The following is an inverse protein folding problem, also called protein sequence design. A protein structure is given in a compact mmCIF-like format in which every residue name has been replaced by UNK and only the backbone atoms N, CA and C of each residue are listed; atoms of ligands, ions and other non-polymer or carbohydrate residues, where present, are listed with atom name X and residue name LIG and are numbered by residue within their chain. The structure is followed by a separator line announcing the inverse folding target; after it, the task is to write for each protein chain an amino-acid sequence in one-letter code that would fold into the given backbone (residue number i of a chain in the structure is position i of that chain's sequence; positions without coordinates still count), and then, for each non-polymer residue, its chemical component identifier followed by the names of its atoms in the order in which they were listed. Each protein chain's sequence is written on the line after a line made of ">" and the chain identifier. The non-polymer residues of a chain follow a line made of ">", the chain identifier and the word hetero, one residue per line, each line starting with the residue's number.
data_IF_306380141551
#
_entry.id   IF_306380141551
#
_cell.length_a   1.000
_cell.length_b   1.000
_cell.length_c   1.000
_cell.angle_alpha   90.00
_cell.angle_beta   90.00
_cell.angle_gamma   90.00
#
_symmetry.space_group_name_H-M   'P 1'
#
loop_
_entity.id
_entity.type
_entity.pdbx_description
1 polymer ?
#
# COMPACT_ATOMS: atom_id res chain seq x y z
N UNK A 1 -6.35 -12.69 -15.18
CA UNK A 1 -6.72 -11.95 -13.94
C UNK A 1 -5.32 -10.96 -13.89
N UNK A 2 -5.89 -9.70 -13.79
CA UNK A 2 -4.46 -8.30 -13.41
C UNK A 2 -5.06 -8.31 -12.02
N UNK A 3 -4.09 -7.64 -11.02
CA UNK A 3 -4.54 -7.46 -9.84
C UNK A 3 -4.04 -6.29 -9.21
N UNK A 4 -5.06 -5.39 -9.04
CA UNK A 4 -4.59 -3.68 -9.27
C UNK A 4 -4.33 -4.12 -7.40
N UNK A 5 -3.47 -3.37 -7.04
CA UNK A 5 -3.02 -3.18 -5.18
C UNK A 5 -3.07 -1.83 -5.12
N UNK A 6 -3.84 -1.30 -4.18
CA UNK A 6 -4.10 -0.21 -3.38
C UNK A 6 -3.47 -0.20 -1.67
N UNK A 7 -3.05 0.94 -1.53
CA UNK A 7 -2.69 0.96 0.22
C UNK A 7 -3.14 2.10 0.82
N UNK A 8 -3.46 2.31 1.67
CA UNK A 8 -4.00 3.64 2.18
C UNK A 8 -3.64 3.28 4.25
N UNK A 9 -3.26 4.39 4.24
CA UNK A 9 -3.65 5.05 5.79
C UNK A 9 -4.14 6.02 6.21
N UNK A 10 -5.10 5.95 7.46
CA UNK A 10 -6.22 6.80 7.60
C UNK A 10 -7.07 7.18 6.46
N UNK A 11 -7.23 6.41 6.10
CA UNK A 11 -8.19 6.71 4.09
C UNK A 11 -7.18 7.43 3.59
N UNK A 12 -5.90 7.89 2.86
CA UNK A 12 -5.02 8.55 2.38
C UNK A 12 -4.38 7.24 1.32
N UNK A 13 -4.74 7.34 0.12
CA UNK A 13 -3.30 6.08 -0.08
C UNK A 13 -2.46 6.68 -0.08
N UNK A 14 -1.34 5.76 -0.24
CA UNK A 14 0.24 6.17 -0.15
C UNK A 14 0.66 4.91 -1.34
N UNK A 15 0.10 4.32 -1.53
CA UNK A 15 0.70 3.43 -2.72
C UNK A 15 -0.31 2.45 -3.98
N UNK A 16 0.23 2.61 -4.99
CA UNK A 16 -0.66 1.99 -5.44
C UNK A 16 -0.26 1.04 -6.92
N UNK A 17 -0.15 0.21 -7.32
CA UNK A 17 -0.19 -0.80 -7.89
C UNK A 17 -0.85 -1.30 -9.56
N UNK A 18 -0.65 -0.85 -10.29
CA UNK A 18 -1.20 -1.24 -11.96
C UNK A 18 -0.59 -1.61 -12.84
N UNK A 19 -0.84 -3.17 -12.98
CA UNK A 19 0.21 -3.97 -13.74
C UNK A 19 -0.29 -3.40 -15.16
N UNK A 20 -1.00 -2.67 -16.07
CA UNK A 20 -0.94 -2.53 -17.53
C UNK A 20 -1.06 -1.01 -16.95
N UNK A 21 -0.62 -0.15 -16.47
CA UNK A 21 -0.10 1.08 -16.19
C UNK A 21 1.25 1.76 -16.82
N UNK A 22 1.46 2.95 -17.59
CA UNK A 22 2.80 3.27 -18.02
C UNK A 22 3.44 3.02 -16.55
N UNK A 23 3.20 3.86 -15.52
CA UNK A 23 3.55 3.69 -14.19
C UNK A 23 3.36 2.42 -13.15
N UNK A 24 4.33 1.13 -13.30
CA UNK A 24 3.44 -0.23 -12.58
C UNK A 24 3.16 0.01 -11.15
N UNK A 25 4.26 1.27 -10.50
CA UNK A 25 3.69 1.52 -8.85
C UNK A 25 3.96 2.99 -8.93
N UNK A 26 3.24 3.82 -8.09
CA UNK A 26 3.03 5.16 -7.78
C UNK A 26 3.13 5.18 -6.18
N UNK A 27 3.62 6.11 -6.17
CA UNK A 27 3.54 6.79 -4.41
C UNK A 27 3.04 7.51 -4.02
N UNK A 28 1.86 7.94 -2.84
CA UNK A 28 1.48 9.32 -2.95
C UNK A 28 2.35 9.60 -1.40
N UNK A 29 2.19 11.07 -1.38
CA UNK A 29 2.90 11.46 0.18
C UNK A 29 1.41 11.50 1.26
N UNK A 30 1.74 11.00 1.80
CA UNK A 30 1.11 10.76 3.61
C UNK A 30 1.95 10.68 4.60
N UNK A 31 1.61 11.35 5.59
CA UNK A 31 2.48 11.89 6.69
C UNK A 31 2.37 10.44 7.64
N UNK A 32 3.67 10.37 7.96
CA UNK A 32 4.61 9.11 8.73
C UNK A 32 4.18 7.79 7.71
N UNK A 33 4.65 7.70 6.41
CA UNK A 33 4.55 6.65 4.99
C UNK A 33 5.69 7.02 4.83
N UNK A 34 7.04 6.46 4.41
CA UNK A 34 7.99 6.00 3.83
C UNK A 34 7.93 4.60 2.87
N UNK A 35 7.96 5.09 1.82
CA UNK A 35 7.96 3.08 0.98
C UNK A 35 9.26 3.14 0.43
N UNK A 36 9.92 2.34 1.11
CA UNK A 36 11.20 1.54 0.07
C UNK A 36 10.70 1.45 -1.24
N UNK A 37 11.63 2.15 -2.28
CA UNK A 37 11.25 1.86 -4.36
C UNK A 37 12.23 0.66 -4.42
N UNK A 38 12.99 0.64 -3.70
CA UNK A 38 14.81 -0.59 -4.16
C UNK A 38 14.03 -2.16 -3.67
N UNK A 39 13.53 -2.58 -2.37
CA UNK A 39 12.62 -3.14 -1.37
C UNK A 39 11.33 -3.85 -2.10
N UNK A 40 10.62 -2.53 -2.14
CA UNK A 40 8.99 -3.14 -2.59
C UNK A 40 9.08 -3.51 -4.25
N UNK A 41 7.94 -4.38 -4.15
CA UNK A 41 8.08 -5.34 -5.24
C UNK A 41 7.01 -5.72 -5.64
N UNK A 42 6.22 -5.61 -7.08
CA UNK A 42 5.26 -5.85 -7.17
C UNK A 42 5.07 -6.57 -8.58
N UNK A 43 4.11 -7.81 -8.50
CA UNK A 43 4.11 -9.28 -9.96
C UNK A 43 2.54 -9.07 -9.91
N UNK A 44 1.89 -9.29 -10.93
CA UNK A 44 0.70 -9.88 -11.29
C UNK A 44 0.06 -10.07 -10.41
N UNK A 45 -0.02 -10.84 -9.11
CA UNK A 45 -1.05 -11.50 -8.34
C UNK A 45 -0.16 -11.14 -6.67
N UNK A 46 0.92 -10.84 -6.33
CA UNK A 46 1.60 -10.13 -5.48
C UNK A 46 1.82 -8.98 -5.49
N UNK A 47 2.04 -8.38 -4.11
CA UNK A 47 2.85 -6.94 -4.01
C UNK A 47 3.24 -7.26 -2.55
N UNK A 48 4.94 -6.92 -2.61
CA UNK A 48 5.49 -7.25 -1.15
C UNK A 48 5.69 -5.89 -1.30
N UNK A 49 5.31 -4.35 -0.04
CA UNK A 49 5.65 -3.29 0.51
C UNK A 49 6.33 -3.23 1.64
N UNK A 50 7.12 -2.67 1.93
CA UNK A 50 7.96 -2.16 2.65
C UNK A 50 8.04 -0.59 3.01
N UNK A 51 7.83 -0.36 4.40
CA UNK A 51 7.48 0.60 5.07
C UNK A 51 9.08 1.08 5.91
N UNK A 52 9.49 2.11 5.84
CA UNK A 52 10.80 2.60 6.50
C UNK A 52 10.76 3.67 6.91
N UNK A 53 11.67 3.97 7.89
CA UNK A 53 12.06 5.26 8.30
C UNK A 53 10.66 5.15 9.56
N UNK A 54 10.06 4.56 10.11
CA UNK A 54 8.84 4.61 10.80
C UNK A 54 8.38 5.69 12.30
N UNK A 55 8.10 6.90 12.10
CA UNK A 55 8.18 7.38 13.48
C UNK A 55 6.76 7.93 14.11
N UNK A 56 6.89 8.23 15.26
CA UNK A 56 6.14 8.23 16.32
C UNK A 56 5.39 10.13 16.39
N UNK A 57 4.15 9.85 16.56
CA UNK A 57 3.27 9.76 16.26
C UNK A 57 2.58 8.73 15.00
N UNK A 58 3.31 9.78 14.09
CA UNK A 58 2.90 9.92 12.98
C UNK A 58 2.77 9.03 11.38
N UNK A 59 3.17 7.63 12.20
CA UNK A 59 3.09 6.11 11.09
C UNK A 59 2.32 5.30 12.05
N UNK A 60 1.90 5.64 13.04
CA UNK A 60 1.18 4.77 13.74
C UNK A 60 -0.61 5.14 12.89
N UNK A 61 -1.87 4.59 13.19
CA UNK A 61 -3.06 4.57 12.26
C UNK A 61 -3.72 3.19 11.68
N UNK A 62 -4.47 3.55 11.26
CA UNK A 62 -5.52 2.80 10.39
C UNK A 62 -4.92 2.26 9.16
N UNK A 63 -3.93 1.05 8.86
CA UNK A 63 -3.76 0.61 7.38
C UNK A 63 -4.49 -0.23 6.39
N UNK A 64 -5.21 -0.11 5.20
CA UNK A 64 -5.78 -0.67 4.83
C UNK A 64 -5.61 -1.20 3.51
N UNK A 65 -5.30 -2.53 3.17
CA UNK A 65 -4.96 -3.21 1.78
C UNK A 65 -6.22 -3.53 1.37
N UNK A 66 -5.83 -2.93 -0.06
CA UNK A 66 -7.17 -3.39 -1.38
C UNK A 66 -6.93 -4.00 -2.42
N UNK A 67 -6.98 -4.76 -2.80
CA UNK A 67 -6.79 -5.97 -4.04
C UNK A 67 -7.91 -5.51 -4.81
N UNK A 68 -7.82 -5.83 -6.35
CA UNK A 68 -8.66 -5.26 -7.27
C UNK A 68 -8.32 -6.31 -8.42
N UNK A 69 -9.57 -6.57 -9.03
CA UNK A 69 -9.91 -7.48 -10.80
C UNK A 69 -10.53 -6.58 -11.52
N UNK A 70 -9.68 -6.49 -12.91
CA UNK A 70 -10.67 -6.20 -13.79
C UNK A 70 -11.26 -7.34 -14.57
N UNK A 71 -12.21 -7.26 -15.59
CA UNK A 71 -12.40 -8.09 -16.76
C UNK A 71 -11.81 -9.58 -16.50
N UNK A 72 -12.68 -10.45 -16.70
CA UNK A 72 -14.01 -10.72 -16.94
C UNK A 72 -14.74 -10.37 -15.71
N UNK A 73 -14.59 -10.43 -14.77
CA UNK A 73 -15.38 -10.03 -13.48
C UNK A 73 -14.44 -8.92 -12.37
N UNK A 74 -15.04 -8.21 -11.94
CA UNK A 74 -14.50 -6.90 -11.06
C UNK A 74 -14.94 -7.95 -10.06
N UNK A 75 -13.41 -8.15 -9.05
CA UNK A 75 -13.27 -8.61 -7.42
C UNK A 75 -12.96 -7.33 -6.81
N UNK A 76 -13.60 -7.17 -5.78
CA UNK A 76 -13.00 -6.17 -4.72
C UNK A 76 -12.52 -7.10 -3.55
N UNK A 77 -11.51 -7.26 -2.97
CA UNK A 77 -11.18 -7.50 -1.33
C UNK A 77 -10.49 -6.25 -0.70
N UNK A 78 -10.59 -5.98 0.87
CA UNK A 78 -10.37 -5.23 1.14
C UNK A 78 -9.96 -5.40 2.86
N UNK A 79 -8.44 -5.61 3.71
CA UNK A 79 -8.69 -5.27 5.14
C UNK A 79 -8.04 -4.74 5.64
N UNK A 80 -8.73 -3.65 6.92
CA UNK A 80 -8.07 -2.77 7.34
C UNK A 80 -7.60 -3.48 8.84
N UNK A 81 -6.38 -2.87 9.47
CA UNK A 81 -6.18 -2.64 10.88
C UNK A 81 -5.21 -1.78 11.33
N UNK A 82 -5.37 -1.23 12.61
CA UNK A 82 -4.97 -0.80 13.45
C UNK A 82 -3.29 -0.86 13.36
N UNK A 83 -2.08 -0.19 13.24
CA UNK A 83 -0.85 -0.29 13.60
C UNK A 83 -0.29 0.81 14.26
N UNK A 84 0.09 -0.05 15.61
CA UNK A 84 0.99 1.09 16.21
C UNK A 84 2.61 0.86 16.72
N UNK A 85 3.23 1.94 15.90
CA UNK A 85 4.55 1.76 16.06
C UNK A 85 5.09 2.34 17.27
N UNK A 86 5.65 1.37 17.89
CA UNK A 86 5.96 1.24 19.69
C UNK A 86 7.68 1.23 19.13
N UNK A 87 8.58 1.76 20.68
CA UNK A 87 10.03 2.05 20.74
C UNK A 87 10.66 3.25 21.60
N UNK A 88 11.35 3.45 21.93
CA UNK A 88 11.92 5.19 22.94
C UNK A 88 12.10 5.88 21.21
N UNK A 89 12.22 7.22 21.11
CA UNK A 89 12.47 8.06 20.38
C UNK A 89 14.29 8.39 20.34
#
# INVERSE_FOLDING_TARGET
>A
MYVFCSRYKDDHEFFRYTPTGQQRMVTFPVSGVEVDSHKTRCVKDRCDLLLINLKRPQSSGAYRCEVSSEAPEFKLASGTHNVTVAGKN
#
